data_IF_558321485649
#
_entry.id   IF_558321485649
#
_cell.length_a   1.000
_cell.length_b   1.000
_cell.length_c   1.000
_cell.angle_alpha   90.00
_cell.angle_beta   90.00
_cell.angle_gamma   90.00
#
_symmetry.space_group_name_H-M   'P 1'
#
loop_
_entity.id
_entity.type
_entity.pdbx_description
1 polymer ?
#
# COMPACT_ATOMS: atom_id res chain seq x y z
N UNK A 1 -7.48 25.44 -12.42
CA UNK A 1 -7.65 25.07 -10.97
C UNK A 1 -6.56 25.81 -10.41
N UNK A 2 -6.66 26.30 -9.20
CA UNK A 2 -5.62 26.64 -8.29
C UNK A 2 -4.91 25.83 -7.42
N UNK A 3 -3.46 26.29 -6.67
CA UNK A 3 -2.99 25.03 -6.20
C UNK A 3 -3.91 24.59 -4.83
N UNK A 4 -3.29 23.67 -4.57
CA UNK A 4 -4.16 22.75 -3.53
C UNK A 4 -3.27 23.41 -1.97
N UNK A 5 -3.89 24.44 -1.43
CA UNK A 5 -3.18 25.27 -0.33
C UNK A 5 -3.68 24.73 1.16
N UNK A 6 -5.18 24.58 0.92
CA UNK A 6 -6.21 24.16 1.95
C UNK A 6 -6.80 22.84 2.06
N UNK A 7 -7.05 22.11 2.93
CA UNK A 7 -7.53 20.81 2.59
C UNK A 7 -8.24 20.38 4.12
N UNK A 8 -9.62 19.49 3.50
CA UNK A 8 -10.18 18.51 4.50
C UNK A 8 -9.25 17.36 4.58
N UNK A 9 -9.04 16.70 5.91
CA UNK A 9 -8.85 15.20 6.15
C UNK A 9 -9.75 14.42 6.69
N UNK A 10 -10.16 13.34 5.55
CA UNK A 10 -10.92 12.39 6.10
C UNK A 10 -10.16 10.93 6.43
N UNK A 11 -10.39 10.96 7.60
CA UNK A 11 -9.83 9.08 8.45
C UNK A 11 -8.82 9.56 9.27
N UNK A 12 -8.20 8.89 10.27
CA UNK A 12 -7.20 8.93 11.06
C UNK A 12 -6.22 7.55 11.39
N UNK A 13 -6.39 6.70 10.22
CA UNK A 13 -5.66 5.56 10.04
C UNK A 13 -4.41 6.06 9.79
N UNK A 14 -3.21 4.79 9.65
CA UNK A 14 -1.85 5.33 9.47
C UNK A 14 -1.50 5.97 8.23
N UNK A 15 -2.26 5.50 7.08
CA UNK A 15 -2.04 6.70 5.95
C UNK A 15 -2.57 8.04 6.56
N UNK A 16 -4.02 8.35 6.79
CA UNK A 16 -4.15 9.83 7.46
C UNK A 16 -3.03 10.22 8.12
N UNK A 17 -2.40 9.95 9.41
CA UNK A 17 -1.26 10.24 10.16
C UNK A 17 -0.38 10.73 9.53
N UNK A 18 0.45 9.55 8.22
CA UNK A 18 1.49 9.63 7.94
C UNK A 18 1.64 10.84 6.93
N UNK A 19 0.39 10.73 5.68
CA UNK A 19 0.17 11.64 4.39
C UNK A 19 0.24 13.21 5.11
N UNK A 20 -0.84 13.17 6.03
CA UNK A 20 -1.51 14.36 6.97
C UNK A 20 -0.32 14.90 7.24
N UNK A 21 0.68 14.40 8.13
CA UNK A 21 1.83 15.10 8.24
C UNK A 21 3.41 15.53 7.95
N UNK A 22 3.34 14.90 6.64
CA UNK A 22 4.17 15.24 5.59
C UNK A 22 3.65 16.32 5.30
N UNK A 23 2.43 16.94 4.95
CA UNK A 23 1.95 17.43 3.89
C UNK A 23 1.93 19.20 5.06
N UNK A 24 1.71 18.95 6.18
CA UNK A 24 1.32 20.14 7.06
C UNK A 24 2.82 20.34 7.49
N UNK A 25 3.68 19.52 7.17
CA UNK A 25 5.12 20.08 7.66
C UNK A 25 6.04 20.97 6.18
N UNK A 26 5.02 20.65 4.60
CA UNK A 26 5.56 21.66 3.87
C UNK A 26 4.21 22.71 3.82
N UNK A 27 3.49 23.08 4.95
CA UNK A 27 3.21 23.96 5.00
C UNK A 27 1.44 24.15 4.61
N UNK A 28 1.07 22.70 4.05
CA UNK A 28 -0.22 22.84 3.88
C UNK A 28 -1.53 23.07 5.10
N UNK A 29 -2.38 23.54 4.71
CA UNK A 29 -3.29 23.80 5.86
C UNK A 29 -4.19 23.10 6.13
N UNK A 30 -5.06 22.24 7.21
CA UNK A 30 -5.90 21.79 7.45
C UNK A 30 -6.97 22.69 8.00
N UNK A 31 -8.36 22.33 6.99
CA UNK A 31 -9.28 23.26 7.57
C UNK A 31 -10.25 22.03 8.58
N UNK A 32 -10.27 21.19 7.97
CA UNK A 32 -10.89 20.50 9.00
C UNK A 32 -10.03 18.47 9.20
N UNK A 33 -10.13 18.35 10.25
CA UNK A 33 -10.46 16.61 10.47
C UNK A 33 -11.62 15.87 10.66
N UNK A 34 -11.93 15.13 10.03
CA UNK A 34 -13.17 14.22 9.82
C UNK A 34 -13.05 13.05 9.98
N UNK A 35 -13.15 12.31 11.12
CA UNK A 35 -13.63 10.86 11.83
C UNK A 35 -14.61 10.51 12.89
N UNK A 36 -14.85 9.60 12.91
CA UNK A 36 -16.18 9.16 13.61
C UNK A 36 -15.99 9.49 14.92
N UNK A 37 -14.86 8.91 15.75
CA UNK A 37 -14.48 9.95 17.18
C UNK A 37 -14.79 11.32 16.94
N UNK A 38 -14.72 11.86 16.13
CA UNK A 38 -14.26 13.57 16.32
C UNK A 38 -12.75 13.76 17.00
N UNK A 39 -12.09 13.46 16.36
CA UNK A 39 -10.51 13.34 17.71
C UNK A 39 -9.43 13.81 16.33
N UNK A 40 -8.35 14.58 16.65
CA UNK A 40 -7.32 14.86 15.96
C UNK A 40 -6.62 13.77 15.99
N UNK A 41 -6.09 13.48 14.50
CA UNK A 41 -5.20 12.07 14.11
C UNK A 41 -3.89 12.51 15.09
N UNK A 42 -3.10 11.51 15.31
CA UNK A 42 -1.93 11.52 16.19
C UNK A 42 -1.11 11.75 14.92
N UNK A 43 0.13 12.84 15.69
CA UNK A 43 1.13 13.48 15.13
C UNK A 43 0.51 14.38 13.81
N UNK A 44 -0.68 15.23 14.24
CA UNK A 44 -1.03 16.04 13.43
C UNK A 44 -1.36 17.72 14.19
N UNK A 45 -1.08 18.44 13.92
CA UNK A 45 -1.60 19.98 15.01
C UNK A 45 -2.82 20.77 14.26
N UNK A 46 -3.45 20.44 15.65
CA UNK A 46 -4.77 21.12 15.45
C UNK A 46 -4.58 22.43 14.77
N UNK A 47 -3.80 23.14 15.03
CA UNK A 47 -4.25 24.81 14.85
C UNK A 47 -5.85 25.37 14.83
N UNK A 48 -5.95 25.85 13.74
CA UNK A 48 -6.96 26.53 13.42
C UNK A 48 -8.55 25.40 12.87
N UNK A 49 -8.12 24.26 12.89
CA UNK A 49 -9.29 23.48 12.08
C UNK A 49 -10.07 22.72 12.82
N UNK A 50 -11.00 22.65 12.07
CA UNK A 50 -12.48 21.86 13.12
C UNK A 50 -12.26 20.65 13.16
N UNK A 51 -12.82 19.95 14.19
CA UNK A 51 -12.75 18.33 14.35
C UNK A 51 -14.13 18.12 14.26
N UNK A 52 -14.58 17.75 13.10
CA UNK A 52 -15.96 16.83 13.19
C UNK A 52 -15.93 15.52 12.76
N UNK A 53 -17.11 14.98 12.97
CA UNK A 53 -17.49 13.45 12.88
C UNK A 53 -18.52 13.26 11.11
N UNK A 54 -19.36 13.77 10.62
CA UNK A 54 -19.80 14.23 9.38
C UNK A 54 -19.20 14.59 8.64
N UNK A 55 -18.73 13.96 7.35
CA UNK A 55 -18.52 14.23 6.33
C UNK A 55 -19.18 15.36 5.49
N UNK A 56 -20.35 15.43 5.61
CA UNK A 56 -21.31 16.59 5.38
C UNK A 56 -20.71 17.83 5.80
N UNK A 57 -20.15 18.19 6.60
CA UNK A 57 -19.95 19.33 7.80
C UNK A 57 -18.67 19.93 7.49
N UNK A 58 -18.07 19.14 6.04
CA UNK A 58 -16.34 19.80 5.47
C UNK A 58 -16.67 21.34 5.02
N UNK A 59 -15.88 22.06 5.39
CA UNK A 59 -15.86 23.59 4.60
C UNK A 59 -16.00 23.50 3.21
N UNK A 60 -16.75 23.57 1.94
CA UNK A 60 -16.67 23.52 0.79
C UNK A 60 -15.99 24.40 0.11
N UNK A 61 -15.20 25.46 0.85
CA UNK A 61 -14.19 26.17 0.51
C UNK A 61 -12.26 25.37 0.29
N UNK A 62 -12.33 24.64 0.99
CA UNK A 62 -10.95 23.85 0.90
C UNK A 62 -11.19 23.60 -0.74
N UNK A 63 -9.79 23.55 -0.92
CA UNK A 63 -9.14 23.04 -2.77
C UNK A 63 -9.31 21.63 -2.86
N UNK A 64 -9.07 20.33 -1.47
CA UNK A 64 -9.22 19.28 -1.51
C UNK A 64 -9.73 18.64 -0.51
N UNK A 65 -10.48 17.63 -0.51
CA UNK A 65 -10.99 16.31 0.38
C UNK A 65 -10.05 15.32 0.43
N UNK A 66 -9.28 15.36 1.40
CA UNK A 66 -7.89 13.68 1.56
C UNK A 66 -8.83 12.76 1.86
N UNK A 67 -8.99 11.70 1.62
CA UNK A 67 -10.05 10.61 1.70
C UNK A 67 -8.96 9.11 2.14
N UNK A 68 -8.69 8.71 3.22
CA UNK A 68 -7.99 7.89 3.85
C UNK A 68 -8.65 7.33 5.11
N UNK A 69 -9.73 6.35 4.68
CA UNK A 69 -10.57 5.48 5.37
C UNK A 69 -9.98 4.35 4.48
N UNK A 70 -10.58 3.02 5.24
CA UNK A 70 -9.99 2.02 4.35
C UNK A 70 -11.14 1.96 3.43
N UNK A 71 -10.92 0.52 1.82
CA UNK A 71 -11.21 0.72 1.02
C UNK A 71 -13.07 0.51 0.95
N UNK A 72 -12.98 -0.07 1.58
CA UNK A 72 -14.45 -0.57 1.72
C UNK A 72 -15.71 0.89 2.09
N UNK A 73 -15.03 1.71 2.82
CA UNK A 73 -15.68 3.39 3.36
C UNK A 73 -15.84 4.27 2.72
N UNK A 74 -14.62 4.08 1.47
CA UNK A 74 -14.44 5.24 1.09
C UNK A 74 -15.57 5.84 -0.10
N UNK A 75 -15.88 5.15 -0.97
CA UNK A 75 -17.12 4.98 -1.83
C UNK A 75 -18.35 5.57 -1.03
N UNK A 76 -19.00 5.16 0.59
CA UNK A 76 -19.66 5.60 0.92
C UNK A 76 -19.50 7.09 1.71
N UNK A 77 -18.40 7.47 2.26
CA UNK A 77 -17.50 8.60 2.75
C UNK A 77 -17.98 9.46 1.26
N UNK A 78 -16.98 8.83 -0.05
CA UNK A 78 -17.48 10.20 -1.44
C UNK A 78 -18.67 10.79 -1.21
N UNK A 79 -19.70 10.14 -1.36
CA UNK A 79 -20.79 10.24 -1.22
C UNK A 79 -21.35 11.34 -0.66
N UNK A 80 -20.95 11.52 0.72
CA UNK A 80 -21.78 12.44 1.78
C UNK A 80 -20.36 14.15 1.76
N UNK A 81 -19.60 13.84 1.04
CA UNK A 81 -18.89 15.07 0.88
C UNK A 81 -19.53 16.24 0.07
N UNK A 82 -19.06 17.50 0.36
CA UNK A 82 -19.26 19.02 -0.89
C UNK A 82 -18.72 18.12 -2.37
N UNK A 83 -19.50 18.62 -3.22
CA UNK A 83 -19.48 19.08 -4.72
C UNK A 83 -18.55 20.10 -5.42
N UNK A 84 -18.00 20.57 -4.60
CA UNK A 84 -17.29 21.48 -5.13
C UNK A 84 -15.63 21.64 -4.76
N UNK A 85 -15.03 20.79 -3.88
CA UNK A 85 -13.59 20.31 -3.90
C UNK A 85 -12.74 19.21 -4.57
N UNK A 86 -11.95 19.17 -4.89
CA UNK A 86 -10.96 17.80 -5.13
C UNK A 86 -11.25 17.15 -4.09
N UNK A 87 -11.85 15.80 -4.61
CA UNK A 87 -11.60 14.28 -3.77
C UNK A 87 -9.98 13.65 -4.61
N UNK A 88 -9.38 13.27 -2.97
CA UNK A 88 -7.97 12.28 -3.35
C UNK A 88 -8.36 11.35 -2.74
N UNK A 89 -8.23 10.29 -2.71
CA UNK A 89 -7.84 8.92 -2.19
C UNK A 89 -6.61 8.57 -2.35
N UNK A 90 -6.54 7.91 -1.54
CA UNK A 90 -4.67 7.05 -1.49
C UNK A 90 -5.06 5.74 -1.70
N UNK A 91 -6.27 4.64 -2.23
CA UNK A 91 -6.57 3.41 -2.44
C UNK A 91 -5.45 2.92 -3.48
N UNK A 92 -4.73 1.88 -3.64
CA UNK A 92 -4.24 1.34 -5.19
C UNK A 92 -5.00 0.18 -5.85
N UNK A 93 -6.45 0.12 -5.48
CA UNK A 93 -7.31 -0.68 -6.15
C UNK A 93 -8.84 -0.62 -6.79
N UNK A 94 -8.56 0.79 -5.86
CA UNK A 94 -10.56 1.41 -6.26
C UNK A 94 -10.30 2.26 -7.22
N UNK A 95 -11.74 2.44 -8.18
CA UNK A 95 -11.75 3.20 -9.33
C UNK A 95 -11.13 4.75 -8.95
N UNK A 96 -10.96 5.65 -9.94
CA UNK A 96 -10.64 6.89 -9.39
C UNK A 96 -12.12 7.91 -9.65
N UNK A 97 -12.05 8.76 -8.33
CA UNK A 97 -13.56 9.53 -8.29
C UNK A 97 -14.56 9.96 -9.36
N UNK A 98 -15.53 9.65 -9.16
CA UNK A 98 -16.16 10.30 -10.36
C UNK A 98 -16.40 12.00 -10.07
N UNK A 99 -16.36 12.48 -8.88
CA UNK A 99 -15.89 13.61 -9.05
C UNK A 99 -14.56 14.32 -9.30
N UNK A 100 -14.35 15.68 -9.76
CA UNK A 100 -13.15 16.00 -9.78
C UNK A 100 -12.32 16.00 -9.08
N UNK A 101 -11.02 15.44 -9.32
CA UNK A 101 -10.07 14.76 -8.43
C UNK A 101 -9.02 13.39 -8.80
N UNK A 102 -8.56 12.71 -7.81
CA UNK A 102 -7.77 11.50 -8.40
C UNK A 102 -7.60 10.25 -6.98
N UNK A 103 -6.82 9.75 -7.62
CA UNK A 103 -5.54 9.21 -6.52
C UNK A 103 -4.36 9.41 -6.91
N UNK A 104 -3.75 9.37 -5.01
CA UNK A 104 -2.53 9.43 -4.94
C UNK A 104 -2.22 8.47 -3.85
N UNK A 105 -1.87 6.95 -4.88
CA UNK A 105 -1.44 6.42 -4.28
C UNK A 105 0.10 6.42 -3.79
N UNK A 106 0.54 5.90 -2.28
CA UNK A 106 1.77 5.62 -1.65
C UNK A 106 2.18 4.39 -2.18
N UNK A 107 3.54 3.79 -3.17
CA UNK A 107 4.02 2.74 -2.91
C UNK A 107 5.05 2.15 -2.20
N UNK A 108 4.34 2.23 -0.86
CA UNK A 108 4.71 1.95 0.50
C UNK A 108 4.05 1.49 1.41
N UNK A 109 4.68 0.47 2.19
CA UNK A 109 4.30 -0.10 3.36
C UNK A 109 3.67 0.78 4.19
N UNK A 110 2.73 1.57 4.83
CA UNK A 110 2.42 2.49 5.66
C UNK A 110 2.38 1.50 7.00
N UNK A 111 3.25 2.03 7.97
CA UNK A 111 3.28 1.32 9.21
C UNK A 111 3.74 2.56 10.44
N UNK A 112 2.74 2.56 11.62
CA UNK A 112 3.19 3.69 12.57
C UNK A 112 4.53 3.54 12.76
N UNK A 113 5.24 4.78 13.06
CA UNK A 113 6.50 4.71 13.36
C UNK A 113 7.39 4.02 12.24
N UNK A 114 7.38 3.69 11.29
CA UNK A 114 8.35 3.64 9.83
C UNK A 114 9.34 4.83 10.35
N UNK A 115 10.78 4.23 9.95
CA UNK A 115 11.96 4.83 9.71
C UNK A 115 12.14 5.51 8.42
N UNK A 116 11.58 4.81 7.52
CA UNK A 116 11.69 5.35 6.04
C UNK A 116 10.90 5.99 5.63
N UNK A 117 9.64 6.49 6.27
CA UNK A 117 9.33 8.02 5.64
C UNK A 117 9.88 9.28 5.58
N UNK A 118 10.74 9.53 6.08
CA UNK A 118 11.73 11.15 6.23
C UNK A 118 12.27 11.36 5.21
N UNK A 119 12.34 10.64 4.11
CA UNK A 119 13.28 11.01 2.72
C UNK A 119 11.67 10.91 1.36
N UNK A 120 10.54 11.35 1.96
CA UNK A 120 9.57 10.68 1.06
C UNK A 120 9.45 9.42 0.42
N UNK A 121 8.40 9.35 -0.35
CA UNK A 121 8.60 7.43 -1.15
C UNK A 121 7.82 8.41 -2.32
N UNK A 122 8.05 6.92 -3.32
CA UNK A 122 6.77 6.87 -4.45
C UNK A 122 5.56 6.79 -4.30
N UNK A 123 5.18 7.88 -5.75
CA UNK A 123 3.53 8.00 -5.32
C UNK A 123 3.18 7.87 -7.13
N UNK A 124 1.87 7.11 -6.92
CA UNK A 124 1.25 6.71 -8.27
C UNK A 124 0.12 7.77 -8.60
N UNK A 125 0.45 8.58 -9.39
CA UNK A 125 -1.04 9.82 -9.50
C UNK A 125 -1.90 8.74 -10.86
N UNK A 126 -3.31 9.17 -10.18
CA UNK A 126 -4.35 8.79 -11.81
C UNK A 126 -5.15 9.97 -10.96
N UNK A 127 -5.42 10.89 -12.17
CA UNK A 127 -6.49 11.80 -11.68
C UNK A 127 -7.01 12.46 -12.96
N UNK A 128 -8.51 13.21 -13.16
CA UNK A 128 -8.94 13.94 -14.24
C UNK A 128 -7.66 14.82 -14.97
N UNK A 129 -8.19 14.95 -16.16
CA UNK A 129 -6.88 16.09 -16.53
C UNK A 129 -7.06 17.58 -16.16
N UNK A 130 -8.07 18.10 -15.83
CA UNK A 130 -8.65 19.00 -14.94
C UNK A 130 -8.10 19.16 -14.06
N UNK A 131 -7.81 18.14 -13.17
CA UNK A 131 -7.03 18.16 -11.53
C UNK A 131 -5.62 17.79 -11.78
N UNK A 132 -5.05 17.77 -12.64
CA UNK A 132 -3.85 17.22 -13.05
C UNK A 132 -3.00 18.04 -12.48
N UNK A 133 -2.82 19.17 -13.46
CA UNK A 133 -1.68 20.14 -12.33
C UNK A 133 -1.80 20.44 -11.30
N UNK A 134 -2.84 20.56 -10.49
CA UNK A 134 -2.54 20.74 -8.90
C UNK A 134 -2.18 19.68 -8.26
N UNK A 135 -2.88 18.14 -8.75
CA UNK A 135 -2.34 17.16 -8.18
C UNK A 135 -1.22 16.75 -7.78
N UNK A 136 -0.35 17.05 -9.17
CA UNK A 136 0.60 16.86 -9.40
C UNK A 136 1.83 17.89 -8.79
N UNK A 137 1.39 19.21 -8.62
CA UNK A 137 2.46 19.66 -7.66
C UNK A 137 1.92 19.64 -5.89
N UNK A 138 0.55 19.38 -5.67
CA UNK A 138 0.25 18.99 -4.37
C UNK A 138 1.38 17.43 -3.80
N UNK A 139 1.18 16.53 -5.02
CA UNK A 139 2.01 15.05 -4.58
C UNK A 139 3.52 15.45 -4.29
N UNK A 140 4.16 16.44 -5.34
CA UNK A 140 5.54 17.04 -5.39
C UNK A 140 6.04 17.27 -4.04
N UNK A 141 5.18 17.59 -3.21
CA UNK A 141 5.57 18.27 -1.81
C UNK A 141 6.08 17.30 -0.92
N UNK A 142 5.66 15.75 -1.29
CA UNK A 142 5.84 14.49 -0.28
C UNK A 142 6.79 13.86 -1.08
N UNK A 143 6.29 13.62 -2.22
CA UNK A 143 6.61 11.97 -3.12
C UNK A 143 8.60 12.06 -3.18
N UNK A 144 8.98 11.06 -3.36
CA UNK A 144 10.46 11.36 -3.65
C UNK A 144 10.47 11.35 -5.25
N UNK A 145 9.40 10.53 -5.89
CA UNK A 145 9.45 10.34 -7.31
C UNK A 145 7.50 9.97 -7.32
N UNK A 146 7.12 10.65 -9.01
CA UNK A 146 5.87 10.50 -8.81
C UNK A 146 5.69 9.95 -10.38
N UNK A 147 4.66 8.57 -10.35
CA UNK A 147 4.78 7.81 -11.45
C UNK A 147 3.17 8.09 -11.73
N UNK A 148 3.09 8.74 -13.04
CA UNK A 148 1.69 8.96 -13.32
C UNK A 148 1.02 7.76 -14.38
N UNK A 149 -0.09 7.15 -13.67
CA UNK A 149 -0.70 6.00 -14.17
C UNK A 149 -1.71 6.01 -14.23
N UNK A 150 -2.45 5.41 -15.34
CA UNK A 150 -3.87 4.81 -15.55
C UNK A 150 -4.52 3.91 -14.32
N UNK A 151 -5.85 4.30 -14.41
CA UNK A 151 -6.09 3.46 -13.09
C UNK A 151 -6.11 2.14 -13.39
N UNK A 152 -6.06 1.40 -14.82
CA UNK A 152 -5.65 -0.53 -14.46
C UNK A 152 -4.26 -0.32 -14.72
N UNK A 153 -3.19 0.53 -14.71
CA UNK A 153 -1.89 0.21 -14.57
C UNK A 153 -1.92 0.08 -12.99
N UNK A 154 -2.41 1.32 -12.22
CA UNK A 154 -2.36 1.96 -10.89
C UNK A 154 -2.53 0.27 -10.30
N UNK A 155 -3.91 -0.14 -10.45
CA UNK A 155 -4.41 -1.47 -9.86
C UNK A 155 -3.75 -2.63 -10.11
N UNK A 156 -2.97 -3.07 -11.21
CA UNK A 156 -2.30 -3.84 -11.08
C UNK A 156 -0.55 -3.49 -11.07
N UNK A 157 0.00 -2.26 -10.38
CA UNK A 157 1.26 -2.25 -9.85
C UNK A 157 0.57 -2.25 -8.34
N UNK A 158 -0.52 -2.03 -8.12
CA UNK A 158 -0.80 -2.27 -6.04
C UNK A 158 -0.74 -3.85 -6.51
N UNK A 159 -1.40 -4.85 -6.81
CA UNK A 159 -1.39 -6.18 -7.30
C UNK A 159 -0.02 -6.45 -6.48
N UNK A 160 1.22 -6.09 -7.95
CA UNK A 160 2.23 -6.86 -7.83
C UNK A 160 2.86 -6.30 -6.14
N UNK A 161 2.64 -4.67 -5.78
CA UNK A 161 3.24 -4.56 -4.19
C UNK A 161 2.52 -5.54 -3.79
N UNK A 162 1.22 -6.05 -3.17
CA UNK A 162 0.92 -7.16 -2.51
C UNK A 162 1.55 -8.44 -2.42
N UNK A 163 2.06 -8.79 -3.95
CA UNK A 163 2.92 -10.12 -4.00
C UNK A 163 4.65 -9.78 -3.58
N UNK A 164 5.21 -8.31 -4.09
CA UNK A 164 6.07 -8.16 -3.63
C UNK A 164 6.80 -7.62 -2.01
N UNK A 165 5.55 -7.49 -1.13
CA UNK A 165 5.48 -6.48 0.06
C UNK A 165 5.06 -7.74 1.32
N UNK A 166 3.16 -7.84 0.87
CA UNK A 166 2.55 -8.46 1.77
C UNK A 166 2.46 -9.96 1.74
N UNK A 167 2.98 -10.58 0.49
CA UNK A 167 2.89 -11.77 0.83
C UNK A 167 4.41 -12.54 1.45
N UNK A 168 5.09 -12.20 0.92
CA UNK A 168 6.95 -12.00 0.78
C UNK A 168 6.94 -11.73 2.36
N UNK A 169 6.07 -10.64 2.78
CA UNK A 169 6.67 -10.30 4.73
C UNK A 169 5.68 -11.71 5.48
N UNK A 170 4.59 -12.23 4.95
CA UNK A 170 4.00 -13.44 5.78
C UNK A 170 5.25 -14.43 5.10
N UNK A 171 5.43 -14.71 4.00
CA UNK A 171 5.99 -16.42 3.22
C UNK A 171 7.41 -15.66 4.74
N UNK A 172 7.67 -14.90 5.04
CA UNK A 172 8.80 -14.49 5.90
C UNK A 172 8.35 -15.08 7.71
N UNK A 173 6.61 -14.68 8.03
CA UNK A 173 6.52 -14.95 9.22
C UNK A 173 5.89 -16.82 9.47
N UNK A 174 6.01 -17.05 7.95
CA UNK A 174 5.67 -18.61 8.39
C UNK A 174 6.77 -19.42 8.66
N UNK A 175 7.68 -18.72 8.05
CA UNK A 175 9.29 -19.31 8.06
C UNK A 175 9.70 -19.31 9.51
N UNK A 176 9.72 -17.65 10.24
CA UNK A 176 10.27 -17.31 11.60
C UNK A 176 8.68 -18.58 12.35
N UNK A 177 7.88 -18.69 12.51
CA UNK A 177 6.79 -19.58 12.84
C UNK A 177 7.51 -20.90 13.11
N UNK A 178 7.37 -21.72 11.73
CA UNK A 178 8.18 -23.13 11.61
C UNK A 178 9.57 -23.31 12.25
N UNK A 179 10.46 -21.97 12.27
CA UNK A 179 11.91 -21.88 13.11
C UNK A 179 11.44 -21.77 14.60
N UNK A 180 10.38 -21.21 15.02
CA UNK A 180 10.42 -21.29 16.69
C UNK A 180 9.83 -22.50 17.13
N UNK A 181 9.33 -23.17 16.76
CA UNK A 181 8.56 -24.80 16.43
C UNK A 181 9.68 -25.60 16.96
N UNK A 182 10.55 -25.47 15.98
CA UNK A 182 11.71 -26.50 15.81
C UNK A 182 12.57 -26.14 16.88
N UNK A 183 12.88 -24.82 17.15
CA UNK A 183 13.99 -24.58 18.76
C UNK A 183 15.04 -24.04 17.50
N UNK A 184 14.67 -23.59 15.89
CA UNK A 184 15.73 -22.79 15.59
C UNK A 184 16.00 -21.41 15.83
N UNK A 185 17.19 -21.15 15.72
CA UNK A 185 17.48 -19.56 15.45
C UNK A 185 17.38 -18.96 14.53
N UNK A 186 16.41 -18.18 14.17
CA UNK A 186 16.47 -17.28 13.06
C UNK A 186 17.21 -16.47 12.34
N UNK A 187 18.63 -16.55 12.97
CA UNK A 187 19.86 -15.75 12.10
C UNK A 187 20.14 -16.58 11.04
N UNK A 188 19.75 -18.41 11.44
CA UNK A 188 20.43 -18.93 10.63
C UNK A 188 19.95 -18.84 9.08
N UNK A 189 18.93 -17.78 8.88
CA UNK A 189 17.92 -17.83 7.37
C UNK A 189 17.88 -16.73 6.76
N UNK A 190 18.68 -15.46 7.95
CA UNK A 190 18.78 -14.29 7.44
C UNK A 190 19.85 -14.20 6.11
N UNK A 191 20.79 -15.15 5.93
CA UNK A 191 22.03 -14.59 4.30
C UNK A 191 20.59 -15.07 3.89
N UNK A 192 19.87 -16.03 3.20
CA UNK A 192 19.32 -16.37 2.16
C UNK A 192 18.36 -15.53 1.94
N UNK A 193 17.56 -15.18 3.00
CA UNK A 193 16.27 -13.79 3.05
C UNK A 193 17.35 -12.48 2.20
N UNK A 194 18.18 -12.41 2.54
CA UNK A 194 19.03 -11.60 2.17
C UNK A 194 19.46 -11.42 0.71
N UNK A 195 19.54 -12.49 0.39
CA UNK A 195 19.82 -12.59 -0.95
C UNK A 195 19.11 -12.76 -2.17
N UNK A 196 17.63 -13.43 -1.28
CA UNK A 196 16.52 -13.79 -2.43
C UNK A 196 16.34 -12.17 -2.46
N UNK A 197 16.13 -11.23 -1.62
CA UNK A 197 16.01 -9.60 -1.45
C UNK A 197 16.55 -9.09 -2.94
N UNK A 198 18.18 -9.10 -2.68
CA UNK A 198 18.92 -8.62 -3.35
C UNK A 198 18.48 -8.84 -4.84
N UNK A 199 18.31 -10.21 -5.15
CA UNK A 199 17.78 -11.07 -6.65
C UNK A 199 16.36 -10.58 -7.00
N UNK A 200 15.70 -9.82 -5.90
CA UNK A 200 14.16 -9.39 -6.36
C UNK A 200 14.77 -8.35 -6.80
N UNK A 201 15.32 -7.20 -6.14
CA UNK A 201 15.67 -6.20 -6.41
C UNK A 201 16.60 -5.72 -8.13
N UNK A 202 17.24 -6.52 -8.47
CA UNK A 202 18.10 -6.83 -9.98
C UNK A 202 16.52 -7.38 -10.49
N UNK A 203 15.87 -7.47 -10.40
CA UNK A 203 14.65 -8.00 -11.46
C UNK A 203 15.01 -9.32 -11.83
N UNK A 204 15.55 -10.28 -11.17
CA UNK A 204 16.28 -11.20 -11.93
C UNK A 204 15.56 -12.98 -10.96
N UNK A 205 14.37 -12.57 -10.45
CA UNK A 205 14.05 -14.01 -9.39
C UNK A 205 13.18 -15.07 -10.13
N UNK A 206 12.84 -14.33 -11.62
CA UNK A 206 12.19 -15.59 -11.89
C UNK A 206 13.99 -16.61 -12.81
N UNK A 207 14.73 -15.60 -13.07
CA UNK A 207 15.59 -16.81 -13.72
C UNK A 207 16.49 -17.93 -12.52
N UNK A 208 16.36 -16.75 -10.94
CA UNK A 208 17.22 -17.37 -10.20
C UNK A 208 16.35 -18.54 -8.91
N UNK A 209 15.04 -19.13 -9.94
CA UNK A 209 14.12 -19.66 -9.03
C UNK A 209 14.96 -21.08 -8.53
N UNK A 210 15.16 -21.50 -7.54
CA UNK A 210 15.53 -22.82 -7.16
C UNK A 210 14.53 -23.59 -6.13
N UNK A 211 14.85 -24.72 -6.17
CA UNK A 211 13.78 -25.76 -5.06
C UNK A 211 13.14 -26.77 -5.64
N UNK A 212 12.68 -27.24 -4.25
CA UNK A 212 11.77 -28.78 -5.11
C UNK A 212 10.67 -28.19 -5.69
N UNK A 213 10.09 -27.82 -5.54
CA UNK A 213 8.99 -27.27 -6.82
C UNK A 213 9.87 -27.09 -8.20
N UNK A 214 10.73 -26.48 -9.01
CA UNK A 214 11.09 -26.02 -10.07
C UNK A 214 12.15 -27.11 -10.35
N UNK A 215 12.37 -28.23 -9.39
CA UNK A 215 12.87 -29.87 -9.82
C UNK A 215 12.48 -30.56 -9.79
N UNK A 216 10.31 -30.43 -9.63
CA UNK A 216 9.42 -31.80 -9.75
C UNK A 216 9.70 -32.83 -8.66
N UNK A 217 10.91 -32.74 -7.88
CA UNK A 217 11.17 -33.24 -6.63
C UNK A 217 10.11 -33.38 -5.31
N UNK A 218 9.35 -34.72 -6.34
CA UNK A 218 8.07 -34.90 -5.24
C UNK A 218 8.42 -35.94 -3.89
N UNK A 219 9.70 -36.25 -3.69
CA UNK A 219 9.85 -37.06 -2.37
C UNK A 219 10.24 -35.73 -1.57
N UNK A 220 10.78 -34.90 -1.76
CA UNK A 220 10.87 -33.73 -1.19
C UNK A 220 9.48 -32.86 -0.44
N UNK A 221 8.93 -33.17 -1.75
CA UNK A 221 7.45 -32.00 -1.86
C UNK A 221 6.44 -32.84 -0.81
N UNK A 222 6.70 -34.12 -0.88
CA UNK A 222 5.80 -35.23 0.35
C UNK A 222 6.64 -34.88 1.55
N UNK A 223 7.60 -34.70 1.91
CA UNK A 223 8.13 -34.81 3.01
C UNK A 223 7.95 -33.49 3.88
N UNK A 224 7.78 -32.23 2.89
CA UNK A 224 7.71 -31.01 3.79
C UNK A 224 5.96 -31.11 4.15
N UNK A 225 5.10 -31.61 3.14
CA UNK A 225 3.63 -31.65 3.41
C UNK A 225 3.48 -32.42 5.01
N UNK A 226 4.21 -33.43 5.15
CA UNK A 226 4.39 -34.35 5.84
C UNK A 226 4.78 -33.41 7.38
N UNK A 227 5.66 -32.95 6.66
CA UNK A 227 6.02 -31.86 8.27
C UNK A 227 4.74 -30.66 8.63
N UNK A 228 4.62 -30.27 7.80
CA UNK A 228 3.22 -29.36 7.48
C UNK A 228 1.63 -30.22 8.48
N UNK A 229 1.62 -31.30 8.47
CA UNK A 229 0.63 -32.04 8.66
C UNK A 229 0.21 -31.28 10.38
N UNK A 230 0.99 -30.74 11.52
CA UNK A 230 0.99 -30.34 12.49
C UNK A 230 0.74 -28.46 12.29
N UNK A 231 0.55 -28.08 11.36
CA UNK A 231 0.16 -26.83 10.73
C UNK A 231 -0.65 -27.07 9.10
N UNK A 232 -1.98 -27.34 9.25
CA UNK A 232 -2.28 -27.85 8.17
C UNK A 232 -2.76 -26.09 7.81
N UNK A 233 -2.98 -25.73 8.45
CA UNK A 233 -3.19 -24.09 7.95
C UNK A 233 -2.38 -23.23 7.02
N UNK A 234 -0.82 -24.46 6.94
CA UNK A 234 0.24 -23.53 6.05
C UNK A 234 0.11 -24.82 4.71
N UNK A 235 -0.29 -25.83 4.74
CA UNK A 235 -0.17 -26.56 3.75
C UNK A 235 -1.09 -26.06 2.64
N UNK A 236 -1.82 -25.47 2.26
CA UNK A 236 -2.76 -24.68 1.00
C UNK A 236 -1.74 -23.92 0.49
N UNK A 237 -0.99 -23.47 1.46
CA UNK A 237 -0.17 -22.09 0.90
C UNK A 237 1.24 -22.84 -0.02
N UNK A 238 1.86 -23.69 1.13
CA UNK A 238 2.83 -24.55 0.53
C UNK A 238 2.42 -25.34 -1.28
N UNK A 239 1.54 -25.93 -0.97
CA UNK A 239 0.79 -26.35 -2.66
C UNK A 239 0.32 -25.16 -3.17
N UNK A 240 -0.27 -24.03 -3.27
CA UNK A 240 -0.54 -23.22 -3.84
C UNK A 240 0.97 -22.71 -4.77
N UNK A 241 1.73 -22.54 -3.80
CA UNK A 241 3.39 -21.74 -4.37
C UNK A 241 3.89 -22.98 -5.16
N UNK A 242 3.73 -24.25 -4.41
CA UNK A 242 5.05 -25.13 -5.49
C UNK A 242 4.08 -24.97 -6.82
N UNK A 243 2.46 -25.57 -7.04
CA UNK A 243 2.20 -24.92 -8.13
C UNK A 243 2.46 -24.01 -9.19
N UNK A 244 2.35 -23.00 -8.51
CA UNK A 244 2.78 -21.76 -9.12
C UNK A 244 4.09 -21.21 -9.87
N UNK A 245 4.64 -22.06 -8.98
CA UNK A 245 6.54 -21.87 -9.40
C UNK A 245 6.69 -22.99 -10.78
N UNK A 246 5.72 -23.92 -10.49
CA UNK A 246 6.07 -24.87 -11.84
C UNK A 246 5.24 -24.58 -12.81
N UNK A 247 4.21 -23.58 -13.24
CA UNK A 247 3.85 -23.21 -13.94
C UNK A 247 4.21 -22.37 -14.66
N UNK A 248 4.85 -20.94 -13.30
CA UNK A 248 5.26 -20.42 -13.98
C UNK A 248 6.92 -20.34 -15.05
N UNK A 249 7.26 -21.78 -14.76
CA UNK A 249 8.40 -21.94 -15.40
C UNK A 249 8.48 -23.32 -16.70
N UNK A 250 7.49 -24.07 -17.00
CA UNK A 250 7.02 -24.71 -17.68
C UNK A 250 6.68 -23.57 -18.91
N UNK A 251 5.71 -22.53 -18.77
CA UNK A 251 5.14 -21.71 -19.77
C UNK A 251 6.04 -21.30 -20.61
N UNK A 252 7.96 -21.40 -20.20
CA UNK A 252 8.66 -20.89 -21.21
C UNK A 252 9.83 -22.02 -21.77
N UNK A 253 9.32 -22.94 -21.90
CA UNK A 253 9.69 -24.21 -22.80
C UNK A 253 8.79 -24.34 -23.92
N UNK A 254 7.94 -23.38 -23.66
CA UNK A 254 7.19 -23.87 -25.67
C UNK A 254 8.04 -22.62 -26.58
N UNK A 255 8.43 -23.40 -27.81
CA UNK A 255 9.07 -22.46 -28.61
C UNK A 255 8.53 -21.55 -28.90
#
# INVERSE_FOLDING_TARGET
MNDIETVALVGNGNVAMVLGSAWQRQGIHFAAFCNRSATLPVGLERKDAQIISDPGQIPSDVDAILVAVTDDAILEVMKQLPSRPLVIHFSGCLPDPVQAGGVLWPIQSIVQNSKSMHNGFPIALSCSNSAHKAMTKFAKLIASELHELSEIERQTAHLAAVFAANFTNHCFAIAQELCQRAALPWNLFQPIARQIIEQAVEGTSKQRQTGPAIREDQSAIDAHLGLLAQRPEFEPIYTAMTKSIQSLHQATETP
#
